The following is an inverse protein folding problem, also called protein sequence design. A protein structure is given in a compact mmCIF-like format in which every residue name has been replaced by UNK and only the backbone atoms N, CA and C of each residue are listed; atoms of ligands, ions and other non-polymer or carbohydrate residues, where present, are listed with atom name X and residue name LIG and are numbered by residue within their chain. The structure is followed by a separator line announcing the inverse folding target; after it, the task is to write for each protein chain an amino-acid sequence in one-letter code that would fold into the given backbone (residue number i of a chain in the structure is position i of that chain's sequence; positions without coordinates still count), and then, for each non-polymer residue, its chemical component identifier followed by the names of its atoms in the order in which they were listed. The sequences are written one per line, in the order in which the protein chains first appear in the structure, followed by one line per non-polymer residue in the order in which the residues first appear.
data_IF_526699208741
#
_entry.id   IF_526699208741
#
_cell.length_a   1.000
_cell.length_b   1.000
_cell.length_c   1.000
_cell.angle_alpha   90.00
_cell.angle_beta   90.00
_cell.angle_gamma   90.00
#
_symmetry.space_group_name_H-M   'P 1'
#
loop_
_entity.id
_entity.type
_entity.pdbx_description
1 polymer ?
#
# COMPACT_ATOMS: atom_id res chain seq x y z
N UNK A 1 -0.50 -11.45 14.82
CA UNK A 1 -1.67 -10.24 14.77
C UNK A 1 -1.34 -9.41 14.00
N UNK A 2 -0.04 -8.60 13.67
CA UNK A 2 0.45 -7.71 12.99
C UNK A 2 0.25 -7.08 11.40
N UNK A 3 0.32 -8.94 11.27
CA UNK A 3 0.95 -8.97 9.74
C UNK A 3 -0.22 -8.82 8.59
N UNK A 4 -1.54 -9.56 8.87
CA UNK A 4 -2.61 -8.87 8.53
C UNK A 4 -3.13 -7.82 8.37
N UNK A 5 -3.03 -6.35 9.33
CA UNK A 5 -2.78 -5.33 9.66
C UNK A 5 -2.27 -4.32 8.68
N UNK A 6 -1.02 -5.17 8.38
CA UNK A 6 -0.30 -4.74 7.69
C UNK A 6 -0.63 -4.64 6.46
N UNK A 7 -1.10 -5.51 5.97
CA UNK A 7 -1.16 -6.74 4.47
C UNK A 7 -2.87 -5.90 4.30
N UNK A 8 -3.83 -5.41 5.01
CA UNK A 8 -5.20 -4.66 4.93
C UNK A 8 -5.14 -3.37 3.68
N UNK A 9 -4.01 -2.37 4.21
CA UNK A 9 -3.70 -1.20 3.57
C UNK A 9 -3.39 -1.26 2.12
N UNK A 10 -2.40 -2.28 2.05
CA UNK A 10 -1.90 -2.62 0.42
C UNK A 10 -2.91 -3.07 -0.37
N UNK A 11 -3.87 -4.45 0.35
CA UNK A 11 -5.16 -4.38 -0.17
C UNK A 11 -5.81 -3.79 -0.90
N UNK A 12 -6.36 -2.88 0.11
CA UNK A 12 -7.16 -1.18 -0.31
C UNK A 12 -6.46 -0.68 -1.12
N UNK A 13 -5.29 -0.18 -1.34
CA UNK A 13 -4.68 0.25 -2.02
C UNK A 13 -4.52 -0.46 -3.62
N UNK A 14 -4.48 -1.39 -3.99
CA UNK A 14 -4.92 -2.50 -5.09
C UNK A 14 -6.03 -2.06 -5.63
N UNK A 15 -7.03 -1.98 -4.59
CA UNK A 15 -8.31 -2.55 -5.07
C UNK A 15 -8.59 -0.78 -5.55
N UNK A 16 -8.22 0.17 -4.87
CA UNK A 16 -8.56 1.52 -5.67
C UNK A 16 -7.66 1.81 -6.34
N UNK A 17 -6.42 1.39 -6.56
CA UNK A 17 -6.22 1.68 -8.12
C UNK A 17 -6.45 1.05 -9.53
N UNK A 18 -7.05 -0.17 -8.90
CA UNK A 18 -7.66 -0.92 -10.39
C UNK A 18 -8.99 -0.07 -10.21
N UNK A 19 -10.18 0.41 -9.55
CA UNK A 19 -10.90 1.08 -9.77
C UNK A 19 -10.32 2.67 -10.69
N UNK A 20 -9.65 3.22 -10.29
CA UNK A 20 -8.61 4.19 -11.13
C UNK A 20 -8.69 4.41 -12.25
N UNK A 21 -8.15 3.37 -12.84
CA UNK A 21 -7.76 2.45 -13.95
C UNK A 21 -8.91 2.68 -14.88
N UNK A 22 -10.12 1.80 -13.54
CA UNK A 22 -11.39 1.45 -14.97
C UNK A 22 -12.02 3.17 -14.76
N UNK A 23 -12.24 3.58 -14.00
CA UNK A 23 -12.24 5.37 -13.84
C UNK A 23 -11.68 5.80 -15.29
N UNK A 24 -10.32 5.54 -15.72
CA UNK A 24 -9.59 6.15 -16.96
C UNK A 24 -8.64 7.43 -16.26
N UNK A 25 -8.62 7.50 -15.00
CA UNK A 25 -8.14 8.68 -14.21
C UNK A 25 -6.58 8.27 -14.01
N UNK A 26 -6.46 6.93 -14.26
CA UNK A 26 -4.96 6.15 -14.73
C UNK A 26 -4.38 5.81 -15.71
N UNK A 27 -3.58 6.29 -16.19
CA UNK A 27 -3.12 5.54 -17.70
C UNK A 27 -2.73 4.08 -17.37
N UNK A 28 -2.99 3.10 -18.49
CA UNK A 28 -3.19 1.96 -18.29
C UNK A 28 -1.35 1.58 -18.15
N UNK A 29 -0.73 1.94 -18.68
CA UNK A 29 1.45 1.65 -18.46
C UNK A 29 1.43 2.52 -17.29
N UNK A 30 1.09 3.72 -16.50
CA UNK A 30 1.81 3.47 -15.66
C UNK A 30 0.89 2.68 -14.59
N UNK A 31 -0.43 2.38 -15.01
CA UNK A 31 -1.24 1.56 -13.84
C UNK A 31 -0.32 -0.03 -13.78
N UNK A 32 0.18 -0.31 -14.64
CA UNK A 32 1.15 -1.77 -14.62
C UNK A 32 2.09 -1.78 -14.13
N UNK A 33 3.22 -0.89 -14.43
CA UNK A 33 4.22 -0.34 -13.30
C UNK A 33 4.17 -0.35 -12.09
N UNK A 34 2.50 0.31 -11.71
CA UNK A 34 2.21 0.27 -10.10
C UNK A 34 1.93 -1.03 -9.59
N UNK A 35 0.81 -2.17 -10.41
CA UNK A 35 0.88 -2.95 -9.71
C UNK A 35 1.89 -4.49 -9.78
N UNK A 36 2.80 -3.83 -10.63
CA UNK A 36 4.07 -4.79 -10.21
C UNK A 36 5.27 -4.18 -9.13
N UNK A 37 5.19 -3.06 -8.84
CA UNK A 37 5.98 -2.12 -7.77
C UNK A 37 5.45 -2.21 -6.24
N UNK A 38 3.99 -2.24 -6.20
CA UNK A 38 2.83 -2.13 -5.11
C UNK A 38 3.20 -3.21 -4.33
N UNK A 39 3.14 -4.86 -4.83
CA UNK A 39 3.80 -6.09 -4.15
C UNK A 39 5.03 -5.91 -3.70
N UNK A 40 5.78 -5.89 -4.41
CA UNK A 40 7.40 -5.71 -3.81
C UNK A 40 7.34 -4.50 -2.67
N UNK A 41 6.85 -3.16 -2.86
CA UNK A 41 7.06 -2.85 -2.07
C UNK A 41 5.80 -3.04 -0.29
N UNK A 42 5.00 -3.47 -0.88
CA UNK A 42 4.11 -4.26 0.24
C UNK A 42 4.79 -5.28 0.81
N UNK A 43 5.45 -6.05 0.01
CA UNK A 43 6.43 -7.28 0.59
C UNK A 43 7.57 -6.22 1.44
N UNK A 44 8.46 -5.51 1.30
CA UNK A 44 9.27 -4.39 1.52
C UNK A 44 8.67 -4.14 2.88
N UNK A 45 7.74 -3.69 2.84
CA UNK A 45 6.56 -2.86 3.91
C UNK A 45 6.28 -4.06 5.00
N UNK A 46 6.13 -5.09 4.94
CA UNK A 46 5.21 -6.08 6.07
C UNK A 46 6.90 -7.29 5.95
N UNK A 47 7.77 -7.13 5.66
CA UNK A 47 8.97 -7.83 5.80
C UNK A 47 10.18 -7.06 6.53
N UNK A 48 10.22 -5.39 5.94
CA UNK A 48 10.75 -4.65 7.17
C UNK A 48 10.60 -4.40 8.37
N UNK A 49 11.24 -5.23 9.20
CA UNK A 49 11.33 -5.14 10.92
C UNK A 49 10.65 -3.67 10.86
N UNK A 50 10.04 -4.11 11.91
CA UNK A 50 8.77 -3.03 12.90
C UNK A 50 9.57 -1.94 13.05
N UNK A 51 9.99 -1.13 12.03
CA UNK A 51 10.05 0.55 12.38
C UNK A 51 8.90 1.39 12.93
N UNK A 52 8.65 0.92 14.33
CA UNK A 52 7.48 1.75 14.83
C UNK A 52 7.43 3.04 14.16
N UNK A 53 6.37 3.63 14.15
CA UNK A 53 5.97 5.09 13.94
C UNK A 53 5.67 4.79 15.49
N UNK A 54 6.90 5.76 16.24
CA UNK A 54 6.44 6.26 17.08
C UNK A 54 5.47 7.59 16.92
N UNK A 55 4.38 7.41 16.58
CA UNK A 55 3.31 8.31 16.45
C UNK A 55 2.64 8.17 18.19
N UNK A 56 3.59 8.94 18.56
CA UNK A 56 3.30 8.80 20.36
C UNK A 56 3.19 10.13 19.73
N UNK A 57 1.43 10.47 20.12
CA UNK A 57 0.30 11.26 21.22
C UNK A 57 1.55 12.11 21.67
N UNK A 58 1.94 13.39 21.32
CA UNK A 58 2.12 14.40 22.13
C UNK A 58 1.91 16.17 22.28
N UNK A 59 0.78 16.14 22.59
CA UNK A 59 0.15 17.65 22.56
C UNK A 59 -1.57 17.61 23.51
N UNK A 60 -1.34 17.13 24.43
CA UNK A 60 -2.12 17.33 25.23
C UNK A 60 -1.24 18.31 26.53
#
# INVERSE_FOLDING_TARGET
MTTIRKALPWAAAMILLALGVRAGIVDRDAARTMFVILPALAWISISGRSCRPSFRRAGE
#
